data_IF_239838772974
#
_entry.id   IF_239838772974
#
_cell.length_a   1.000
_cell.length_b   1.000
_cell.length_c   1.000
_cell.angle_alpha   90.00
_cell.angle_beta   90.00
_cell.angle_gamma   90.00
#
_symmetry.space_group_name_H-M   'P 1'
#
loop_
_entity.id
_entity.type
_entity.pdbx_description
1 polymer ?
#
# COMPACT_ATOMS: atom_id res chain seq x y z
N UNK A 1 33.11 -3.64 -0.72
CA UNK A 1 33.24 -4.20 -1.16
C UNK A 1 31.66 -4.58 -1.38
N UNK A 2 30.85 -3.62 -2.56
CA UNK A 2 29.54 -4.00 -2.36
C UNK A 2 29.20 -5.22 -2.41
N UNK A 3 27.96 -5.19 -1.86
CA UNK A 3 27.01 -6.60 -1.75
C UNK A 3 26.26 -7.24 -2.87
N UNK A 4 25.86 -6.45 -3.58
CA UNK A 4 25.78 -6.41 -5.00
C UNK A 4 26.81 -6.73 -5.97
N UNK A 5 28.10 -6.76 -5.54
CA UNK A 5 29.26 -7.21 -6.54
C UNK A 5 29.52 -8.72 -6.17
N UNK A 6 29.17 -8.99 -5.37
CA UNK A 6 29.11 -10.62 -4.07
C UNK A 6 28.11 -11.27 -4.84
N UNK A 7 26.82 -10.85 -5.48
CA UNK A 7 26.00 -11.31 -6.02
C UNK A 7 26.27 -11.94 -7.36
N UNK A 8 27.04 -10.82 -8.23
CA UNK A 8 27.05 -11.58 -9.45
C UNK A 8 27.99 -12.07 -9.76
N UNK A 9 29.25 -12.16 -9.05
CA UNK A 9 29.68 -13.61 -8.93
C UNK A 9 29.53 -14.93 -8.77
N UNK A 10 28.31 -14.97 -8.20
CA UNK A 10 27.85 -16.15 -7.32
C UNK A 10 26.79 -17.12 -8.10
N UNK A 11 26.18 -16.16 -8.70
CA UNK A 11 24.65 -16.14 -9.45
C UNK A 11 25.13 -16.66 -11.17
N UNK A 12 24.44 -17.46 -11.49
CA UNK A 12 24.49 -17.57 -13.08
C UNK A 12 23.60 -16.39 -13.42
N UNK A 13 23.77 -16.01 -14.61
CA UNK A 13 23.10 -14.72 -15.43
C UNK A 13 21.33 -15.24 -15.88
N UNK A 14 21.62 -16.68 -15.81
CA UNK A 14 20.24 -17.13 -15.93
C UNK A 14 18.91 -17.24 -15.35
N UNK A 15 20.10 -17.19 -14.13
CA UNK A 15 18.72 -17.49 -12.68
C UNK A 15 18.14 -15.71 -12.17
N UNK A 16 18.86 -14.71 -12.86
CA UNK A 16 18.06 -13.52 -12.50
C UNK A 16 17.09 -13.53 -12.23
N UNK A 17 16.49 -13.93 -13.70
CA UNK A 17 14.94 -13.63 -13.97
C UNK A 17 14.07 -14.17 -13.17
N UNK A 18 14.73 -15.42 -13.06
CA UNK A 18 13.70 -16.21 -11.75
C UNK A 18 13.90 -15.52 -10.73
N UNK A 19 14.50 -14.78 -10.16
CA UNK A 19 14.72 -14.83 -8.49
C UNK A 19 14.29 -13.40 -8.71
N UNK A 20 14.32 -12.40 -9.44
CA UNK A 20 13.79 -11.25 -10.10
C UNK A 20 11.56 -10.98 -9.63
N UNK A 21 11.33 -12.05 -10.64
CA UNK A 21 10.15 -12.27 -10.38
C UNK A 21 9.54 -12.93 -9.05
N UNK A 22 9.90 -13.22 -8.38
CA UNK A 22 10.20 -14.45 -6.99
C UNK A 22 10.33 -13.41 -5.87
N UNK A 23 10.74 -12.36 -5.84
CA UNK A 23 11.35 -11.71 -4.84
C UNK A 23 9.95 -10.57 -5.57
N UNK A 24 9.69 -10.20 -6.79
CA UNK A 24 8.69 -9.07 -6.76
C UNK A 24 7.11 -9.50 -6.24
N UNK A 25 7.19 -10.58 -6.79
CA UNK A 25 6.09 -11.29 -5.83
C UNK A 25 6.26 -11.40 -4.17
N UNK A 26 6.81 -12.07 -3.94
CA UNK A 26 7.26 -12.22 -2.17
C UNK A 26 7.10 -10.64 -2.04
N UNK A 27 7.58 -9.37 -2.22
CA UNK A 27 7.50 -8.40 -1.66
C UNK A 27 6.18 -7.76 -2.45
N UNK A 28 5.83 -7.61 -3.34
CA UNK A 28 4.28 -7.63 -3.50
C UNK A 28 2.91 -7.95 -2.56
N UNK A 29 3.32 -9.57 -2.45
CA UNK A 29 2.38 -9.91 -1.50
C UNK A 29 2.69 -9.12 0.06
N UNK A 30 3.44 -9.13 0.66
CA UNK A 30 3.88 -8.83 2.10
C UNK A 30 3.59 -7.42 1.94
N UNK A 31 4.45 -6.45 0.84
CA UNK A 31 3.15 -4.59 1.02
C UNK A 31 1.67 -4.94 1.02
N UNK A 32 0.88 -6.18 0.44
CA UNK A 32 -0.40 -5.70 0.65
C UNK A 32 -0.77 -6.38 1.47
N UNK A 33 -0.19 -7.40 2.50
CA UNK A 33 -0.75 -7.65 3.68
C UNK A 33 -0.27 -6.60 4.80
N UNK A 34 0.87 -6.07 4.66
CA UNK A 34 0.78 -4.44 5.56
C UNK A 34 0.07 -3.83 5.21
N UNK A 35 -0.05 -2.99 4.06
CA UNK A 35 -1.61 -2.44 3.89
C UNK A 35 -2.63 -2.72 4.60
N UNK A 36 -3.15 -4.52 4.21
CA UNK A 36 -4.55 -4.49 4.98
C UNK A 36 -4.26 -4.57 6.46
N UNK A 37 -3.26 -4.98 7.40
CA UNK A 37 -2.98 -5.22 8.42
C UNK A 37 -3.14 -3.28 9.02
N UNK A 38 -3.17 -2.18 8.48
CA UNK A 38 -3.44 -1.08 9.17
C UNK A 38 -4.89 -0.27 8.37
N UNK A 39 -5.72 -1.53 8.23
CA UNK A 39 -7.41 -0.90 7.19
C UNK A 39 -7.91 -0.32 8.69
N UNK A 40 -8.91 0.70 8.38
CA UNK A 40 -9.82 0.92 9.74
C UNK A 40 -10.42 0.03 10.36
N UNK A 41 -10.81 -0.96 10.61
CA UNK A 41 -11.43 -2.06 10.78
C UNK A 41 -10.20 -2.57 11.92
N UNK A 42 -8.96 -2.59 11.72
CA UNK A 42 -7.83 -3.35 12.53
C UNK A 42 -6.97 -2.80 13.91
N UNK A 43 -7.72 -2.95 14.68
CA UNK A 43 -6.70 -2.54 15.92
C UNK A 43 -5.84 -3.32 16.35
N UNK A 44 -5.21 -2.81 16.31
CA UNK A 44 -3.39 -3.97 16.66
C UNK A 44 -2.39 -2.68 17.35
N UNK A 45 -2.17 -1.73 17.00
CA UNK A 45 -1.78 -0.49 17.86
C UNK A 45 -1.85 -0.46 19.36
N UNK A 46 -1.09 -0.94 20.39
CA UNK A 46 -1.37 -0.87 21.69
C UNK A 46 -1.13 0.73 22.30
N UNK A 47 0.43 1.00 21.76
CA UNK A 47 1.05 2.50 22.10
C UNK A 47 0.83 3.92 21.49
N UNK A 48 -0.29 3.75 20.68
CA UNK A 48 -0.19 4.97 19.93
C UNK A 48 -1.88 5.34 19.81
N UNK A 49 -2.35 5.82 18.57
CA UNK A 49 -3.89 5.91 18.11
C UNK A 49 -4.62 4.75 17.53
N UNK A 50 -5.08 4.63 18.64
CA UNK A 50 -6.53 2.59 18.32
C UNK A 50 -7.15 3.03 17.65
N UNK A 51 -7.64 4.48 17.39
CA UNK A 51 -8.97 4.91 16.34
C UNK A 51 -8.64 4.73 15.13
N UNK A 52 -8.07 3.95 14.33
CA UNK A 52 -8.10 3.83 12.72
C UNK A 52 -9.32 4.30 12.05
N UNK A 53 -10.11 4.63 12.58
CA UNK A 53 -11.87 4.95 11.72
C UNK A 53 -11.57 6.70 12.06
N UNK A 54 -11.09 7.51 12.61
CA UNK A 54 -10.60 8.74 12.77
C UNK A 54 -9.83 9.16 11.79
N UNK A 55 -9.04 8.07 10.84
CA UNK A 55 -8.14 8.73 9.77
C UNK A 55 -8.82 8.91 8.50
N UNK A 56 -10.05 7.95 8.49
CA UNK A 56 -10.91 8.07 6.98
C UNK A 56 -12.09 9.00 7.12
N UNK A 57 -11.72 9.60 5.61
CA UNK A 57 -12.84 10.55 5.87
C UNK A 57 -14.30 10.32 5.02
N UNK A 58 -15.55 11.04 4.83
CA UNK A 58 -16.57 10.24 4.07
C UNK A 58 -16.43 10.57 2.66
N UNK A 59 -15.61 10.61 2.64
CA UNK A 59 -15.05 11.20 0.86
C UNK A 59 -14.03 10.65 0.61
N UNK A 60 -13.12 9.66 1.30
CA UNK A 60 -11.93 8.59 0.47
C UNK A 60 -12.48 7.05 0.41
N UNK A 61 -11.91 6.76 -0.78
CA UNK A 61 -12.25 5.70 -0.78
C UNK A 61 -11.25 4.48 -0.05
N UNK A 62 -11.59 3.62 0.40
CA UNK A 62 -10.83 2.95 1.74
C UNK A 62 -10.46 1.46 0.67
N UNK A 63 -11.26 1.38 -0.40
CA UNK A 63 -11.07 0.11 -0.90
C UNK A 63 -9.54 -0.02 -2.26
N UNK A 64 -9.02 -0.73 -2.37
CA UNK A 64 -7.66 -1.11 -3.22
C UNK A 64 -7.99 -0.48 -4.93
N UNK A 65 -8.79 -0.90 -5.01
CA UNK A 65 -9.20 -1.08 -5.99
C UNK A 65 -11.07 -0.30 -6.39
N UNK A 66 -10.94 1.12 -6.95
CA UNK A 66 -12.36 1.33 -7.25
C UNK A 66 -12.69 0.74 -8.26
N UNK A 67 -13.77 0.48 -9.10
CA UNK A 67 -14.80 0.61 -10.15
C UNK A 67 -15.01 1.74 -10.68
N UNK A 68 -15.65 2.61 -9.98
CA UNK A 68 -15.81 4.01 -10.50
C UNK A 68 -15.16 5.18 -9.54
N UNK A 69 -13.52 5.05 -10.29
CA UNK A 69 -12.99 6.44 -9.73
C UNK A 69 -13.96 7.87 -9.38
N UNK A 70 -14.70 8.06 -10.81
CA UNK A 70 -15.52 9.57 -10.82
C UNK A 70 -16.19 9.92 -9.69
N UNK A 71 -17.04 8.85 -9.27
CA UNK A 71 -17.93 8.84 -8.10
C UNK A 71 -16.66 9.16 -6.53
N UNK A 72 -15.85 8.83 -6.47
CA UNK A 72 -14.76 9.42 -5.39
C UNK A 72 -14.27 10.68 -5.78
N UNK A 73 -13.65 11.08 -7.42
CA UNK A 73 -13.67 12.56 -7.48
C UNK A 73 -14.40 13.67 -7.08
N UNK A 74 -15.80 13.75 -7.56
CA UNK A 74 -17.03 14.39 -7.41
C UNK A 74 -17.11 14.65 -5.44
N UNK A 75 -17.40 13.55 -5.10
CA UNK A 75 -17.35 13.56 -3.36
C UNK A 75 -16.14 14.34 -2.76
N UNK A 76 -15.00 13.97 -3.11
CA UNK A 76 -13.43 14.57 -2.84
C UNK A 76 -13.44 16.66 -2.98
N UNK A 77 -14.02 16.60 -4.32
CA UNK A 77 -14.71 18.16 -4.81
C UNK A 77 -16.00 18.58 -3.86
N UNK A 78 -16.63 18.16 -3.39
CA UNK A 78 -17.54 18.28 -2.85
C UNK A 78 -17.29 18.55 -1.32
N UNK A 79 -16.38 17.79 -0.82
CA UNK A 79 -16.09 18.53 0.55
C UNK A 79 -15.04 19.42 0.44
N UNK A 80 -14.50 19.66 -0.05
CA UNK A 80 -13.35 21.23 -0.77
C UNK A 80 -14.47 22.07 -0.53
N UNK A 81 -15.09 22.30 -1.45
CA UNK A 81 -16.62 23.11 -1.65
C UNK A 81 -17.70 23.34 -0.41
N UNK A 82 -17.51 22.67 0.55
CA UNK A 82 -18.47 22.83 1.81
C UNK A 82 -17.34 23.37 2.91
N UNK A 83 -15.68 23.08 2.35
CA UNK A 83 -14.87 23.20 3.48
C UNK A 83 -14.35 25.08 3.32
N UNK A 84 -14.47 25.69 2.32
CA UNK A 84 -14.47 26.64 1.85
C UNK A 84 -15.74 27.83 1.98
N UNK A 85 -16.89 27.18 1.76
CA UNK A 85 -17.96 27.62 2.83
C UNK A 85 -18.17 28.09 4.16
#
# INVERSE_FOLDING_TARGET
>A
MSAFAKIKKHVPTETLPIVTIVTGAVMGAGYYLYRLSQGSEVVWNRHGDQRPWDKIKQHENIKFLSYNPDFWAKRKEEAAQKASA
#
